data_IF_366479356773
#
_entry.id   IF_366479356773
#
_cell.length_a   1.000
_cell.length_b   1.000
_cell.length_c   1.000
_cell.angle_alpha   90.00
_cell.angle_beta   90.00
_cell.angle_gamma   90.00
#
_symmetry.space_group_name_H-M   'P 1'
#
loop_
_entity.id
_entity.type
_entity.pdbx_description
1 polymer ?
#
# COMPACT_ATOMS: atom_id res chain seq x y z
N UNK A 1 -22.45 19.05 0.75
CA UNK A 1 -21.63 19.73 1.37
C UNK A 1 -20.90 19.83 1.38
N UNK A 2 -19.71 20.38 0.56
CA UNK A 2 -18.25 19.83 0.01
C UNK A 2 -17.19 20.27 1.80
N UNK A 3 -17.02 19.16 1.46
CA UNK A 3 -16.14 19.01 2.77
C UNK A 3 -14.16 19.77 2.35
N UNK A 4 -14.13 20.55 2.32
CA UNK A 4 -13.10 21.71 2.21
C UNK A 4 -12.18 21.26 3.31
N UNK A 5 -11.91 20.07 3.78
CA UNK A 5 -10.54 19.51 4.34
C UNK A 5 -9.41 19.90 3.70
N UNK A 6 -8.01 20.35 4.63
CA UNK A 6 -6.72 20.46 3.48
C UNK A 6 -5.96 19.19 4.22
N UNK A 7 -5.32 18.44 3.12
CA UNK A 7 -4.52 17.43 3.16
C UNK A 7 -3.44 17.38 4.74
N UNK A 8 -2.95 18.79 4.94
CA UNK A 8 -2.31 18.90 6.06
C UNK A 8 -3.26 19.40 7.35
N UNK A 9 -4.60 19.48 7.16
CA UNK A 9 -5.53 19.24 8.24
C UNK A 9 -6.05 17.76 8.61
N UNK A 10 -5.64 16.53 7.81
CA UNK A 10 -6.27 15.45 8.15
C UNK A 10 -5.28 14.43 9.21
N UNK A 11 -5.69 14.72 9.70
CA UNK A 11 -5.41 13.86 11.24
C UNK A 11 -5.02 12.09 11.33
N UNK A 12 -3.82 11.97 11.36
CA UNK A 12 -3.27 10.74 11.36
C UNK A 12 -3.33 10.23 12.70
N UNK A 13 -3.78 8.75 12.96
CA UNK A 13 -3.68 8.31 14.20
C UNK A 13 -3.28 6.88 13.98
N UNK A 14 -2.25 6.23 14.67
CA UNK A 14 -1.61 4.77 14.37
C UNK A 14 -3.45 3.65 15.08
N UNK A 15 -4.05 2.89 13.64
CA UNK A 15 -4.61 2.42 14.24
C UNK A 15 -4.56 1.38 15.52
N UNK A 16 -5.30 0.79 16.55
CA UNK A 16 -5.18 -0.03 17.42
C UNK A 16 -5.24 -1.28 17.12
N UNK A 17 -4.06 -1.81 15.91
CA UNK A 17 -4.03 -2.94 14.63
C UNK A 17 -4.47 -4.22 15.75
N UNK A 18 -3.93 -4.74 16.97
CA UNK A 18 -5.16 -5.82 17.87
C UNK A 18 -6.27 -5.80 18.07
N UNK A 19 -7.30 -4.88 18.37
CA UNK A 19 -8.08 -3.92 18.46
C UNK A 19 -9.19 -4.40 17.54
N UNK A 20 -8.54 -3.50 16.24
CA UNK A 20 -8.84 -3.71 14.98
C UNK A 20 -8.92 -5.19 14.16
N UNK A 21 -8.24 -5.86 14.48
CA UNK A 21 -8.23 -7.41 13.87
C UNK A 21 -8.92 -7.84 14.87
N UNK A 22 -8.82 -8.05 15.87
CA UNK A 22 -10.15 -8.79 16.37
C UNK A 22 -11.92 -8.36 16.37
N UNK A 23 -11.69 -7.00 15.79
CA UNK A 23 -12.94 -6.54 15.53
C UNK A 23 -13.73 -6.86 14.19
N UNK A 24 -12.57 -6.99 13.40
CA UNK A 24 -12.37 -7.49 11.74
C UNK A 24 -12.80 -9.00 11.78
N UNK A 25 -12.15 -9.83 12.60
CA UNK A 25 -12.39 -11.65 13.17
C UNK A 25 -13.82 -11.42 13.43
N UNK A 26 -14.64 -10.80 14.32
CA UNK A 26 -15.75 -10.72 14.92
C UNK A 26 -17.32 -10.59 13.68
N UNK A 27 -16.41 -9.64 12.62
CA UNK A 27 -17.20 -9.20 11.43
C UNK A 27 -17.61 -10.41 11.05
N UNK A 28 -15.91 -11.11 10.29
CA UNK A 28 -16.12 -12.47 9.58
C UNK A 28 -17.08 -13.77 9.82
N UNK A 29 -17.15 -13.81 11.48
CA UNK A 29 -17.94 -14.58 12.50
C UNK A 29 -19.56 -14.30 12.02
N UNK A 30 -19.51 -12.95 12.11
CA UNK A 30 -21.46 -12.48 12.26
C UNK A 30 -21.90 -12.34 10.64
N UNK A 31 -20.86 -12.13 9.03
CA UNK A 31 -21.06 -12.79 7.61
C UNK A 31 -21.38 -14.55 7.96
N UNK A 32 -20.30 -15.20 8.87
CA UNK A 32 -20.78 -16.61 8.57
C UNK A 32 -21.50 -16.72 8.98
N UNK A 33 -22.50 -16.33 10.10
CA UNK A 33 -24.25 -16.38 10.80
C UNK A 33 -25.24 -15.84 10.41
N UNK A 34 -24.74 -15.35 9.17
CA UNK A 34 -25.58 -13.99 8.89
C UNK A 34 -27.09 -15.30 8.51
N UNK A 35 -28.67 -14.81 8.83
CA UNK A 35 -29.41 -15.47 8.45
C UNK A 35 -30.51 -15.26 7.45
N UNK A 36 -29.75 -14.01 6.67
CA UNK A 36 -30.57 -13.37 5.81
C UNK A 36 -29.17 -12.50 5.02
N UNK A 37 -29.30 -12.02 3.16
CA UNK A 37 -29.05 -11.42 2.42
C UNK A 37 -28.48 -10.14 2.98
N UNK A 38 -29.69 -9.66 3.43
CA UNK A 38 -29.65 -7.90 4.62
C UNK A 38 -28.46 -8.15 5.68
N UNK A 39 -28.66 -9.37 6.39
CA UNK A 39 -27.80 -8.98 7.60
C UNK A 39 -26.63 -9.34 7.15
N UNK A 40 -26.00 -10.51 6.20
CA UNK A 40 -25.01 -10.48 5.50
C UNK A 40 -24.03 -8.91 4.71
N UNK A 41 -24.79 -8.49 3.78
CA UNK A 41 -24.56 -6.93 3.18
C UNK A 41 -24.68 -6.29 4.56
N UNK A 42 -25.01 -6.04 5.56
CA UNK A 42 -24.78 -5.26 6.60
C UNK A 42 -23.57 -5.38 7.34
N UNK A 43 -23.20 -6.48 7.47
CA UNK A 43 -22.13 -7.41 7.96
C UNK A 43 -20.93 -6.73 6.83
N UNK A 44 -21.34 -6.59 5.69
CA UNK A 44 -19.90 -6.54 5.05
C UNK A 44 -19.88 -5.51 5.08
N UNK A 45 -20.68 -4.61 5.32
CA UNK A 45 -20.65 -2.91 5.01
C UNK A 45 -19.90 -2.19 6.20
N UNK A 46 -19.97 -3.27 7.13
CA UNK A 46 -19.22 -2.83 8.60
C UNK A 46 -17.96 -3.20 8.24
N UNK A 47 -17.65 -4.37 7.74
CA UNK A 47 -16.27 -4.81 7.64
C UNK A 47 -15.43 -3.84 6.52
N UNK A 48 -15.97 -3.24 5.04
CA UNK A 48 -15.63 -2.21 4.53
C UNK A 48 -15.22 -0.70 5.27
N UNK A 49 -15.91 0.01 6.10
CA UNK A 49 -15.87 0.65 7.02
C UNK A 49 -14.99 0.36 7.72
N UNK A 50 -14.56 -0.69 8.40
CA UNK A 50 -13.12 -0.21 9.18
C UNK A 50 -12.10 -0.91 8.35
N UNK A 51 -12.05 -1.90 6.95
CA UNK A 51 -11.28 -1.28 6.24
C UNK A 51 -10.93 -0.02 5.53
N UNK A 52 -11.77 0.65 5.12
CA UNK A 52 -11.52 2.07 4.65
C UNK A 52 -11.00 3.01 5.49
N UNK A 53 -10.76 2.91 7.02
CA UNK A 53 -10.14 3.73 7.94
C UNK A 53 -9.11 3.29 8.38
N UNK A 54 -8.88 2.10 8.30
CA UNK A 54 -7.55 1.62 8.11
C UNK A 54 -6.54 1.79 6.50
N UNK A 55 -7.25 1.68 5.71
CA UNK A 55 -6.60 2.43 4.13
C UNK A 55 -6.49 3.97 4.36
N UNK A 56 -7.20 4.46 4.83
CA UNK A 56 -7.03 6.33 5.11
C UNK A 56 -5.89 6.36 6.02
N UNK A 57 -5.63 5.88 7.33
CA UNK A 57 -4.27 5.84 7.98
C UNK A 57 -3.01 5.89 7.27
N UNK A 58 -3.09 4.40 6.78
CA UNK A 58 -2.05 4.18 5.79
C UNK A 58 -1.66 4.69 4.66
N UNK A 59 -2.89 5.25 3.93
CA UNK A 59 -2.42 6.62 3.31
C UNK A 59 -1.90 7.78 3.25
N UNK A 60 -2.40 7.98 4.78
CA UNK A 60 -1.69 9.52 5.50
C UNK A 60 -0.20 9.09 5.58
N UNK A 61 -0.31 8.08 6.37
CA UNK A 61 1.53 7.74 6.86
C UNK A 61 2.37 7.59 5.73
N UNK A 62 1.70 7.27 4.60
CA UNK A 62 2.76 6.98 3.33
C UNK A 62 2.80 7.61 2.48
N UNK A 63 1.72 8.97 1.82
CA UNK A 63 2.21 10.05 1.76
C UNK A 63 3.09 11.01 2.42
N UNK A 64 3.23 10.98 3.73
CA UNK A 64 3.98 12.20 4.96
C UNK A 64 5.09 11.60 4.58
N UNK A 65 5.38 10.15 4.71
CA UNK A 65 6.54 9.38 4.66
C UNK A 65 7.35 9.15 2.95
N UNK A 66 6.85 9.33 2.38
CA UNK A 66 7.17 9.41 0.73
C UNK A 66 7.90 11.22 -0.01
N UNK A 67 6.75 11.80 0.81
CA UNK A 67 6.99 13.87 0.75
C UNK A 67 8.63 13.73 1.11
N UNK A 68 8.91 13.31 2.90
CA UNK A 68 10.10 13.41 3.40
C UNK A 68 10.62 12.31 4.22
N UNK A 69 11.38 11.29 3.30
CA UNK A 69 11.73 10.00 3.94
C UNK A 69 13.00 10.10 4.71
N UNK A 70 13.52 11.29 5.40
CA UNK A 70 14.20 11.88 6.25
C UNK A 70 13.10 11.91 7.73
N UNK A 71 12.07 12.18 7.58
CA UNK A 71 11.19 12.24 8.60
C UNK A 71 11.08 11.18 9.36
N UNK A 72 11.75 11.12 10.73
CA UNK A 72 11.87 9.82 12.03
C UNK A 72 10.49 9.45 11.92
N UNK A 73 9.37 10.11 12.75
CA UNK A 73 8.21 9.52 12.84
C UNK A 73 7.22 9.10 11.61
N UNK A 74 7.00 9.83 10.47
CA UNK A 74 6.50 8.83 9.59
C UNK A 74 7.44 7.65 9.12
N UNK A 75 8.91 7.65 9.02
CA UNK A 75 9.56 6.68 8.70
C UNK A 75 9.14 5.30 9.72
N UNK A 76 9.02 5.90 10.89
CA UNK A 76 8.74 4.69 11.98
C UNK A 76 7.20 4.32 12.03
N UNK A 77 6.54 5.19 11.69
CA UNK A 77 5.29 4.52 11.10
C UNK A 77 5.25 4.12 10.26
N UNK A 78 5.82 4.07 8.65
CA UNK A 78 5.94 3.37 7.92
C UNK A 78 6.07 1.44 7.85
N UNK A 79 6.66 1.80 8.76
CA UNK A 79 7.71 0.63 9.29
C UNK A 79 6.83 -0.51 10.07
N UNK A 80 6.11 0.48 10.67
CA UNK A 80 4.84 -0.34 11.69
C UNK A 80 3.86 -1.14 10.72
N UNK A 81 3.58 -0.01 10.09
CA UNK A 81 2.78 -0.56 9.12
C UNK A 81 3.12 -1.43 8.00
N UNK A 82 4.35 -1.51 7.46
CA UNK A 82 4.61 -2.89 6.54
C UNK A 82 4.99 -4.33 7.59
N UNK A 83 4.67 -4.04 8.95
CA UNK A 83 5.23 -5.52 9.51
C UNK A 83 3.42 -5.47 10.36
N UNK A 84 2.89 -4.87 10.30
CA UNK A 84 1.73 -5.26 10.95
C UNK A 84 0.58 -5.47 9.33
N UNK A 85 0.08 -4.87 8.19
CA UNK A 85 -0.48 -4.95 7.44
C UNK A 85 -0.74 -6.34 6.97
N UNK A 86 0.32 -6.64 6.53
CA UNK A 86 0.57 -8.50 5.56
C UNK A 86 -0.59 -9.25 6.57
N UNK A 87 -0.84 -9.54 7.75
CA UNK A 87 -1.69 -10.41 8.56
C UNK A 87 -3.26 -9.58 8.32
N UNK A 88 -3.09 -8.47 7.80
CA UNK A 88 -4.69 -8.21 7.72
C UNK A 88 -5.31 -8.45 6.11
N UNK A 89 -3.94 -9.15 5.08
CA UNK A 89 -4.75 -9.48 3.91
C UNK A 89 -5.79 -10.67 3.72
N UNK A 90 -6.06 -11.47 5.24
CA UNK A 90 -7.03 -12.75 4.99
C UNK A 90 -8.28 -12.36 4.78
N UNK A 91 -8.43 -10.81 5.79
CA UNK A 91 -9.81 -10.57 5.88
C UNK A 91 -10.31 -10.65 4.27
N UNK A 92 -10.01 -9.79 3.19
CA UNK A 92 -10.11 -9.72 2.16
C UNK A 92 -10.57 -11.09 1.54
N UNK A 93 -9.50 -12.41 1.13
CA UNK A 93 -9.84 -13.76 0.94
C UNK A 93 -10.93 -13.86 1.86
N UNK A 94 -10.91 -14.13 2.99
CA UNK A 94 -12.09 -14.84 3.82
C UNK A 94 -13.73 -14.23 3.56
N UNK A 95 -13.26 -12.73 3.51
CA UNK A 95 -14.63 -12.49 3.28
C UNK A 95 -15.18 -13.15 1.91
N UNK A 96 -14.29 -13.10 1.44
CA UNK A 96 -14.62 -13.15 -0.59
C UNK A 96 -15.31 -15.03 -0.20
N UNK A 97 -14.23 -15.50 0.11
CA UNK A 97 -14.93 -17.40 0.32
C UNK A 97 -16.48 -17.11 1.56
N UNK A 98 -16.65 -16.69 2.10
CA UNK A 98 -18.03 -16.36 3.25
C UNK A 98 -18.79 -15.78 1.93
N UNK A 99 -18.74 -14.78 1.05
CA UNK A 99 -19.58 -14.34 0.16
C UNK A 99 -20.00 -15.34 -0.64
N UNK A 100 -18.94 -15.99 -1.33
CA UNK A 100 -19.23 -16.84 -2.57
C UNK A 100 -19.68 -18.15 -2.47
N UNK A 101 -19.29 -18.83 -0.94
CA UNK A 101 -20.29 -19.81 -0.52
C UNK A 101 -21.63 -19.69 0.04
N UNK A 102 -22.25 -18.54 0.56
CA UNK A 102 -22.93 -17.96 0.71
C UNK A 102 -24.43 -18.65 0.48
N UNK A 103 -25.39 -18.86 0.82
CA UNK A 103 -26.95 -19.23 0.40
C UNK A 103 -27.36 -17.52 -0.47
N UNK A 104 -26.55 -16.66 0.62
CA UNK A 104 -27.18 -15.24 0.00
C UNK A 104 -26.21 -14.55 -0.81
N UNK A 105 -25.19 -14.90 -1.13
CA UNK A 105 -24.56 -14.56 -2.65
C UNK A 105 -25.18 -13.64 -3.80
N UNK A 106 -26.36 -14.18 -4.08
CA UNK A 106 -27.24 -13.54 -5.27
C UNK A 106 -27.72 -12.49 -4.84
N UNK A 107 -27.95 -12.34 -3.67
CA UNK A 107 -28.64 -10.98 -2.81
C UNK A 107 -28.10 -10.22 -2.87
N UNK A 108 -26.32 -10.37 -2.71
CA UNK A 108 -25.04 -9.83 -2.74
C UNK A 108 -24.89 -8.81 -3.99
N UNK A 109 -25.00 -9.91 -5.20
CA UNK A 109 -24.81 -9.57 -6.60
C UNK A 109 -25.76 -8.86 -7.39
N UNK A 110 -27.34 -8.79 -6.61
CA UNK A 110 -28.82 -8.04 -6.85
C UNK A 110 -28.20 -6.51 -6.41
N UNK A 111 -27.49 -6.44 -5.71
CA UNK A 111 -27.17 -5.07 -4.50
C UNK A 111 -26.25 -4.52 -5.44
N UNK A 112 -25.52 -5.09 -5.78
CA UNK A 112 -24.01 -4.86 -6.24
C UNK A 112 -23.66 -5.05 -7.55
N UNK A 113 -24.01 -5.95 -7.96
CA UNK A 113 -23.80 -6.33 -9.34
C UNK A 113 -22.80 -7.62 -9.50
N UNK A 114 -23.05 -8.46 -10.46
CA UNK A 114 -21.93 -9.75 -10.29
C UNK A 114 -20.54 -9.61 -10.76
N UNK A 115 -20.29 -8.18 -11.16
CA UNK A 115 -18.96 -8.27 -11.28
C UNK A 115 -18.08 -8.10 -9.74
N UNK A 116 -18.79 -7.94 -8.74
CA UNK A 116 -18.18 -7.88 -7.13
C UNK A 116 -17.96 -9.20 -7.01
N UNK A 117 -18.74 -10.12 -7.73
CA UNK A 117 -18.44 -11.61 -7.10
C UNK A 117 -17.36 -12.34 -8.10
N UNK A 118 -17.23 -12.08 -9.35
CA UNK A 118 -15.70 -12.11 -10.12
C UNK A 118 -14.54 -11.66 -9.35
N UNK A 119 -14.53 -10.17 -8.64
CA UNK A 119 -13.47 -9.56 -7.79
C UNK A 119 -13.41 -10.54 -6.94
N UNK A 120 -14.24 -10.90 -5.84
CA UNK A 120 -14.05 -12.15 -4.92
C UNK A 120 -13.33 -13.31 -5.61
N UNK A 121 -13.75 -13.99 -6.71
CA UNK A 121 -12.94 -14.87 -7.23
C UNK A 121 -11.48 -14.71 -7.31
N UNK A 122 -11.30 -13.66 -7.91
CA UNK A 122 -9.91 -13.50 -7.80
C UNK A 122 -9.43 -13.15 -6.61
N UNK A 123 -10.15 -12.66 -5.49
CA UNK A 123 -9.12 -12.23 -4.45
C UNK A 123 -9.15 -13.72 -3.30
N UNK A 124 -9.70 -14.32 -3.71
CA UNK A 124 -9.17 -15.84 -2.92
C UNK A 124 -8.48 -16.68 -3.46
N UNK A 125 -7.69 -15.97 -4.78
CA UNK A 125 -6.93 -16.90 -5.39
C UNK A 125 -5.59 -16.49 -5.36
N UNK A 126 -5.53 -14.66 -4.75
CA UNK A 126 -4.48 -14.15 -4.39
C UNK A 126 -3.93 -14.11 -3.07
N UNK A 127 -4.91 -14.96 -1.91
CA UNK A 127 -4.16 -15.28 -0.27
C UNK A 127 -4.29 -16.41 0.09
N UNK A 128 -2.97 -16.53 0.87
CA UNK A 128 -2.95 -17.80 1.46
C UNK A 128 -2.18 -17.67 2.84
N UNK A 129 -3.02 -18.45 3.31
CA UNK A 129 -2.40 -17.73 5.20
C UNK A 129 -0.50 -18.09 4.69
N UNK A 130 -0.21 -19.68 3.88
CA UNK A 130 1.33 -19.61 4.16
C UNK A 130 2.50 -18.55 3.27
N UNK A 131 1.58 -17.52 3.16
CA UNK A 131 2.65 -17.05 2.18
C UNK A 131 2.67 -15.24 2.93
N UNK A 132 2.11 -15.24 4.20
CA UNK A 132 2.17 -14.07 4.71
C UNK A 132 3.78 -13.46 5.16
N UNK A 133 4.75 -14.49 5.41
CA UNK A 133 5.93 -14.16 5.47
C UNK A 133 6.61 -13.77 4.36
N UNK A 134 5.90 -14.40 3.31
CA UNK A 134 6.75 -13.65 2.00
C UNK A 134 5.53 -12.27 1.75
N UNK A 135 5.09 -12.16 1.70
CA UNK A 135 4.20 -10.91 1.52
C UNK A 135 4.95 -9.46 2.88
N UNK A 136 5.53 -10.11 4.10
CA UNK A 136 6.64 -9.41 4.67
C UNK A 136 7.46 -8.90 3.97
N UNK A 137 8.24 -10.07 3.72
CA UNK A 137 9.23 -9.70 2.96
C UNK A 137 9.81 -8.99 1.67
N UNK A 138 8.55 -9.29 1.06
CA UNK A 138 8.06 -8.51 -0.35
C UNK A 138 7.99 -6.96 0.22
N UNK A 139 7.47 -6.49 0.93
CA UNK A 139 6.98 -5.38 1.71
C UNK A 139 8.64 -4.26 2.50
N UNK A 140 9.05 -5.41 2.39
CA UNK A 140 10.54 -4.90 3.58
C UNK A 140 11.70 -4.49 2.17
N UNK A 141 11.52 -5.64 1.12
CA UNK A 141 12.22 -5.12 -0.04
C UNK A 141 12.13 -4.09 -0.96
N UNK A 142 11.15 -3.80 -1.03
CA UNK A 142 9.79 -2.58 -1.87
C UNK A 142 10.16 -1.45 -1.05
N UNK A 143 10.16 -1.42 0.18
CA UNK A 143 10.70 -0.01 1.17
C UNK A 143 12.16 -0.17 1.13
N UNK A 144 12.57 -0.71 1.17
CA UNK A 144 14.28 -0.74 1.07
C UNK A 144 14.78 -0.10 -0.94
N UNK A 145 14.37 -0.59 -1.34
CA UNK A 145 14.23 -0.05 -3.38
C UNK A 145 13.68 1.62 -2.90
N UNK A 146 12.43 1.50 -2.37
CA UNK A 146 12.46 3.28 -2.19
C UNK A 146 13.15 4.10 -1.71
N UNK A 147 13.81 3.89 -0.34
CA UNK A 147 14.68 4.30 0.77
C UNK A 147 15.81 4.72 0.03
N UNK A 148 16.69 3.39 -0.50
CA UNK A 148 17.91 3.60 -1.67
C UNK A 148 17.44 5.03 -2.59
N UNK A 149 16.20 4.49 -3.90
CA UNK A 149 15.91 4.99 -4.32
C UNK A 149 16.13 6.56 -4.21
N UNK A 150 15.40 7.39 -3.44
CA UNK A 150 15.39 8.56 -2.42
C UNK A 150 16.23 9.15 -1.57
N UNK A 151 17.41 8.25 -1.41
CA UNK A 151 18.86 8.56 -0.90
C UNK A 151 19.83 9.33 -1.86
N UNK A 152 19.52 9.29 -3.35
CA UNK A 152 20.25 10.25 -4.26
C UNK A 152 20.40 11.53 -3.82
N UNK A 153 22.15 11.57 -3.74
CA UNK A 153 22.20 13.27 -3.57
C UNK A 153 23.29 13.50 -4.21
N UNK A 154 22.96 14.31 -5.67
CA UNK A 154 23.98 14.41 -7.13
C UNK A 154 24.05 15.49 -7.01
N UNK A 155 25.86 16.00 -7.18
CA UNK A 155 26.23 17.36 -7.03
C UNK A 155 25.65 17.91 -8.54
N UNK A 156 25.57 18.98 -9.07
CA UNK A 156 25.12 19.42 -10.19
C UNK A 156 25.09 20.61 -10.28
N UNK A 157 25.32 21.53 -11.64
CA UNK A 157 24.69 22.60 -11.19
C UNK A 157 25.52 23.52 -10.12
N UNK A 158 26.28 23.18 -9.20
CA UNK A 158 26.64 24.05 -8.35
C UNK A 158 25.64 23.35 -6.39
N UNK A 159 24.67 22.72 -7.30
CA UNK A 159 23.59 22.28 -6.01
C UNK A 159 23.81 20.53 -5.34
N UNK A 160 23.44 20.26 -4.62
CA UNK A 160 23.06 18.80 -4.83
C UNK A 160 21.31 18.26 -4.41
N UNK A 161 21.02 17.81 -5.79
CA UNK A 161 19.87 17.34 -6.23
C UNK A 161 19.50 15.57 -6.19
N UNK A 162 18.28 15.42 -5.61
CA UNK A 162 17.74 13.89 -6.22
C UNK A 162 17.66 13.63 -7.40
N UNK A 163 17.25 12.11 -8.09
CA UNK A 163 17.18 12.22 -9.47
C UNK A 163 15.69 12.71 -9.97
N UNK A 164 14.90 13.10 -9.48
CA UNK A 164 13.67 14.10 -9.59
C UNK A 164 14.20 15.42 -10.13
N UNK A 165 15.13 15.84 -9.97
CA UNK A 165 15.63 17.11 -9.55
C UNK A 165 16.79 17.06 -10.57
N UNK A 166 17.47 16.22 -11.13
CA UNK A 166 18.03 16.21 -12.39
C UNK A 166 17.10 16.06 -13.66
N UNK A 167 15.81 15.90 -13.58
CA UNK A 167 15.02 15.68 -14.64
C UNK A 167 14.78 17.25 -15.48
N UNK A 168 14.67 18.38 -15.29
CA UNK A 168 15.26 19.21 -16.02
C UNK A 168 16.25 19.59 -16.59
N UNK A 169 17.28 19.37 -16.40
CA UNK A 169 18.95 19.10 -17.07
C UNK A 169 18.69 18.29 -18.50
N UNK A 170 18.34 17.17 -17.96
CA UNK A 170 18.10 15.78 -18.56
C UNK A 170 17.26 16.29 -19.92
N UNK A 171 16.09 17.08 -19.52
CA UNK A 171 15.79 17.66 -20.92
C UNK A 171 15.70 19.31 -21.56
N UNK A 172 17.02 19.84 -21.01
CA UNK A 172 17.07 20.87 -21.39
C UNK A 172 17.24 20.97 -22.96
N UNK A 173 17.70 21.84 -23.75
CA UNK A 173 17.88 22.24 -25.07
C UNK A 173 18.98 22.53 -25.37
N UNK A 174 19.88 22.18 -24.34
CA UNK A 174 21.64 22.18 -24.75
C UNK A 174 21.55 20.53 -24.66
N UNK A 175 22.12 20.29 -25.52
CA UNK A 175 23.29 19.17 -25.74
C UNK A 175 24.00 18.51 -24.23
N UNK A 176 24.60 19.76 -23.91
CA UNK A 176 25.98 19.19 -23.52
C UNK A 176 25.23 18.83 -21.97
N UNK A 177 24.76 19.57 -21.62
CA UNK A 177 23.28 20.22 -20.21
C UNK A 177 23.24 18.62 -20.19
N UNK A 178 22.10 18.47 -21.20
CA UNK A 178 21.16 16.76 -21.19
C UNK A 178 22.76 15.77 -21.05
N UNK A 179 23.70 15.53 -21.73
CA UNK A 179 24.69 14.69 -21.14
C UNK A 179 25.40 14.60 -20.13
N UNK A 180 25.60 15.47 -19.37
CA UNK A 180 26.03 15.64 -18.54
C UNK A 180 25.11 15.15 -17.21
N UNK A 181 23.97 15.83 -17.53
CA UNK A 181 23.15 15.46 -16.47
C UNK A 181 22.59 14.12 -16.25
N UNK A 182 22.29 13.46 -17.93
CA UNK A 182 22.34 11.69 -17.70
C UNK A 182 23.37 10.76 -17.60
N UNK A 183 24.48 11.62 -17.42
CA UNK A 183 25.67 10.63 -17.00
C UNK A 183 25.88 10.71 -15.61
N UNK A 184 25.52 11.99 -15.07
CA UNK A 184 25.40 12.30 -13.38
C UNK A 184 24.43 11.07 -12.90
N UNK A 185 23.39 11.83 -13.68
CA UNK A 185 21.97 10.26 -12.54
C UNK A 185 22.52 9.17 -13.02
N UNK A 186 22.45 8.50 -14.08
CA UNK A 186 22.43 7.24 -14.19
C UNK A 186 23.84 6.68 -13.74
N UNK A 187 25.22 7.74 -13.31
CA UNK A 187 26.67 7.19 -12.72
C UNK A 187 26.15 7.35 -11.02
N UNK A 188 25.40 7.78 -11.05
CA UNK A 188 24.28 7.47 -9.84
C UNK A 188 23.72 6.21 -9.23
N UNK A 189 22.84 5.73 -10.13
CA UNK A 189 22.34 4.50 -10.06
C UNK A 189 23.79 3.59 -10.50
N UNK A 190 23.90 3.48 -11.40
CA UNK A 190 25.08 2.43 -11.84
C UNK A 190 26.04 2.30 -10.04
N UNK A 191 26.60 3.48 -9.08
CA UNK A 191 27.12 3.07 -8.28
C UNK A 191 26.02 1.94 -7.13
N UNK A 192 25.07 2.04 -7.27
CA UNK A 192 24.23 1.40 -6.30
C UNK A 192 23.58 0.01 -6.86
N UNK A 193 24.52 -0.54 -8.24
CA UNK A 193 23.85 -1.53 -9.02
C UNK A 193 23.91 -3.13 -8.26
N UNK A 194 24.66 -3.16 -7.35
CA UNK A 194 24.83 -4.74 -6.54
C UNK A 194 23.65 -4.51 -5.80
N UNK A 195 23.22 -3.63 -5.33
CA UNK A 195 22.47 -3.70 -3.94
C UNK A 195 20.74 -3.61 -4.64
N UNK A 196 20.79 -2.90 -5.45
CA UNK A 196 19.73 -2.65 -6.47
C UNK A 196 19.11 -3.76 -7.26
N UNK A 197 20.36 -4.70 -7.68
CA UNK A 197 20.19 -6.10 -8.65
C UNK A 197 19.95 -7.09 -7.40
N UNK A 198 20.60 -7.25 -6.17
CA UNK A 198 20.22 -8.11 -5.12
C UNK A 198 18.52 -8.24 -4.67
N UNK A 199 18.56 -6.63 -4.28
CA UNK A 199 17.04 -6.58 -4.21
C UNK A 199 15.85 -6.57 -4.97
N UNK A 200 16.43 -6.91 -6.19
CA UNK A 200 15.02 -7.43 -7.10
C UNK A 200 15.69 -8.80 -7.42
N UNK A 201 16.54 -8.95 -7.30
CA UNK A 201 16.47 -10.63 -7.53
C UNK A 201 15.92 -11.59 -5.90
N UNK A 202 15.77 -10.55 -5.11
CA UNK A 202 14.99 -11.58 -3.63
C UNK A 202 13.25 -11.58 -4.15
N UNK A 203 12.89 -10.33 -4.82
CA UNK A 203 11.71 -9.92 -5.46
C UNK A 203 11.23 -11.06 -6.72
N UNK A 204 11.74 -11.69 -7.13
CA UNK A 204 11.62 -12.04 -8.73
C UNK A 204 11.90 -13.68 -8.25
#
# INVERSE_FOLDING_TARGET
>A
MSINTKFEDMVYQRPDFDGLYATMKGCLQEMESAQSGDELIAVMLKLDKLSRNLRTMRSLCHVRYTINTKDEFYAAEHDVFNQALPRFGEFGAEAARIVLESPYRQDVAAKYGEHLLEKYEIQRKTFKPEIINDLQEENRLTSEYQKLMASAEIDFEGEKRNLSGMTPFMQSTDRDMRRRASLASWGWIAAQQDKLDDIYNQLV
#
